data_IF_683009579703
#
_entry.id   IF_683009579703
#
_cell.length_a   1.000
_cell.length_b   1.000
_cell.length_c   1.000
_cell.angle_alpha   90.00
_cell.angle_beta   90.00
_cell.angle_gamma   90.00
#
_symmetry.space_group_name_H-M   'P 1'
#
loop_
_entity.id
_entity.type
_entity.pdbx_description
1 polymer ?
#
# COMPACT_ATOMS: atom_id res chain seq x y z
N UNK A 1 57.10 28.66 -46.27
CA UNK A 1 55.80 27.90 -46.65
C UNK A 1 55.29 26.69 -45.38
N UNK A 2 53.90 26.60 -44.74
CA UNK A 2 53.69 25.53 -44.81
C UNK A 2 54.38 24.66 -43.65
N UNK A 3 53.05 24.25 -42.57
CA UNK A 3 52.32 24.20 -42.20
C UNK A 3 52.23 24.06 -40.82
N UNK A 4 51.04 24.80 -40.12
CA UNK A 4 50.64 24.80 -38.69
C UNK A 4 50.11 23.50 -38.67
N UNK A 5 49.86 22.12 -38.31
CA UNK A 5 49.38 21.33 -37.80
C UNK A 5 48.11 21.27 -36.46
N UNK A 6 47.06 22.20 -36.57
CA UNK A 6 46.17 22.00 -35.84
C UNK A 6 45.69 20.55 -35.02
N UNK A 7 45.63 20.14 -34.15
CA UNK A 7 45.01 18.96 -33.70
C UNK A 7 43.58 19.62 -33.05
N UNK A 8 42.37 18.50 -33.42
CA UNK A 8 41.16 19.03 -32.90
C UNK A 8 41.33 18.11 -31.40
N UNK A 9 40.74 19.04 -30.53
CA UNK A 9 40.37 18.20 -29.11
C UNK A 9 39.12 17.95 -28.88
N UNK A 10 38.86 16.82 -29.30
CA UNK A 10 37.75 15.99 -29.37
C UNK A 10 37.13 16.14 -27.71
N UNK A 11 36.28 16.90 -26.94
CA UNK A 11 35.76 17.28 -26.35
C UNK A 11 34.86 16.12 -25.65
N UNK A 12 34.92 15.05 -25.62
CA UNK A 12 33.75 13.57 -25.31
C UNK A 12 33.28 14.12 -23.97
N UNK A 13 32.07 15.02 -24.03
CA UNK A 13 31.17 14.88 -22.66
C UNK A 13 30.15 13.63 -22.64
N UNK A 14 31.05 12.76 -21.60
CA UNK A 14 30.71 11.97 -20.84
C UNK A 14 29.36 12.37 -19.90
N UNK A 15 28.34 12.55 -20.63
CA UNK A 15 27.24 12.41 -19.77
C UNK A 15 26.65 11.09 -19.12
N UNK A 16 27.23 11.24 -17.76
CA UNK A 16 27.36 10.27 -16.40
C UNK A 16 25.83 10.88 -16.25
N UNK A 17 24.66 9.85 -16.76
CA UNK A 17 23.31 9.64 -16.51
C UNK A 17 23.77 8.82 -14.77
N UNK A 18 23.17 9.76 -14.52
CA UNK A 18 23.11 9.71 -13.09
C UNK A 18 21.75 8.90 -12.61
N UNK A 19 21.59 7.74 -12.36
CA UNK A 19 20.83 7.03 -12.56
C UNK A 19 20.64 7.21 -10.99
N UNK A 20 19.22 8.31 -10.68
CA UNK A 20 19.14 8.71 -9.50
C UNK A 20 18.14 7.43 -8.79
N UNK A 21 18.84 6.95 -7.33
CA UNK A 21 18.04 6.04 -7.36
C UNK A 21 16.95 6.37 -6.07
N UNK A 22 15.85 5.96 -6.35
CA UNK A 22 14.84 6.67 -5.57
C UNK A 22 15.32 6.70 -4.24
N UNK A 23 14.68 8.19 -3.25
CA UNK A 23 15.14 7.85 -2.09
C UNK A 23 14.57 6.78 -1.29
N UNK A 24 15.24 6.21 -0.24
CA UNK A 24 14.97 4.95 0.80
C UNK A 24 13.40 5.48 1.34
N UNK A 25 12.87 4.69 1.96
CA UNK A 25 11.51 4.68 2.78
C UNK A 25 11.78 5.81 3.77
N UNK A 26 10.94 6.79 4.07
CA UNK A 26 11.06 7.23 5.48
C UNK A 26 9.88 7.61 5.98
N UNK A 27 9.26 6.80 5.48
CA UNK A 27 7.47 7.48 5.99
C UNK A 27 7.45 6.60 7.14
N UNK A 28 6.22 6.74 7.85
CA UNK A 28 5.69 5.94 8.60
C UNK A 28 5.36 4.31 8.73
N UNK A 29 5.58 3.25 9.31
CA UNK A 29 6.00 1.65 9.04
C UNK A 29 4.17 1.35 9.73
N UNK A 30 3.79 0.96 8.51
CA UNK A 30 2.32 0.31 9.40
C UNK A 30 1.61 -0.83 9.40
N UNK A 31 3.02 -1.38 9.57
CA UNK A 31 3.02 -3.02 9.15
C UNK A 31 2.70 -4.03 10.40
N UNK A 32 2.17 -4.73 10.69
CA UNK A 32 1.24 -5.76 11.96
C UNK A 32 -0.15 -5.87 11.32
N UNK A 33 -0.78 -6.96 12.39
CA UNK A 33 -2.24 -7.37 12.58
C UNK A 33 -2.91 -6.37 13.10
N UNK A 34 -3.64 -6.35 12.53
CA UNK A 34 -5.11 -5.03 12.89
C UNK A 34 -6.80 -6.23 12.95
N UNK A 35 -6.97 -6.15 14.44
CA UNK A 35 -8.32 -6.56 14.29
C UNK A 35 -9.48 -5.23 13.94
N UNK A 36 -10.39 -5.75 13.21
CA UNK A 36 -10.92 -4.76 12.08
C UNK A 36 -13.22 -5.31 12.50
N UNK A 37 -13.32 -4.33 12.69
CA UNK A 37 -14.84 -3.98 12.71
C UNK A 37 -15.36 -3.72 11.78
N UNK A 38 -16.26 -3.65 10.71
CA UNK A 38 -17.00 -3.06 10.05
C UNK A 38 -18.23 -3.18 9.66
N UNK A 39 -18.96 -2.61 8.95
CA UNK A 39 -20.14 -2.52 8.10
C UNK A 39 -20.06 -1.83 7.08
N UNK A 40 -21.40 -2.80 6.21
CA UNK A 40 -21.64 -2.59 4.66
C UNK A 40 -23.21 -2.81 4.53
N UNK A 41 -23.55 -2.18 3.70
CA UNK A 41 -24.83 -1.93 2.90
C UNK A 41 -25.70 -2.91 2.90
N UNK A 42 -25.29 -3.94 2.39
CA UNK A 42 -25.47 -5.41 2.19
C UNK A 42 -25.82 -6.52 3.35
N UNK A 43 -24.87 -6.28 4.12
CA UNK A 43 -24.42 -7.75 4.95
C UNK A 43 -24.91 -7.39 6.78
N UNK A 44 -24.71 -6.17 6.59
CA UNK A 44 -24.66 -5.34 8.20
C UNK A 44 -22.90 -5.53 8.64
N UNK A 45 -23.04 -5.79 9.75
CA UNK A 45 -22.13 -5.58 10.74
C UNK A 45 -20.88 -7.09 10.28
N UNK A 46 -19.68 -6.81 10.24
CA UNK A 46 -18.66 -7.78 10.66
C UNK A 46 -17.57 -7.68 11.10
N UNK A 47 -16.48 -8.90 11.51
CA UNK A 47 -15.22 -8.49 11.65
C UNK A 47 -14.36 -9.66 10.94
N UNK A 48 -12.95 -8.90 10.87
CA UNK A 48 -12.09 -9.49 10.23
C UNK A 48 -10.79 -9.30 10.70
N UNK A 49 -9.37 -9.86 10.36
CA UNK A 49 -8.30 -9.54 11.16
C UNK A 49 -7.66 -9.11 9.48
N UNK A 50 -7.10 -7.82 9.66
CA UNK A 50 -6.18 -7.62 8.47
C UNK A 50 -4.61 -7.45 8.73
N UNK A 51 -4.03 -7.46 7.96
CA UNK A 51 -2.11 -7.68 7.92
C UNK A 51 -1.90 -7.03 6.80
N UNK A 52 -0.97 -6.21 7.51
CA UNK A 52 -0.13 -5.10 6.77
C UNK A 52 1.40 -5.86 6.74
N UNK A 53 1.68 -5.94 5.93
CA UNK A 53 3.28 -5.77 5.48
C UNK A 53 4.38 -5.36 4.68
N UNK A 54 5.30 -4.53 5.12
CA UNK A 54 5.79 -3.31 4.38
C UNK A 54 6.87 -4.46 3.70
N UNK A 55 6.57 -3.84 2.59
CA UNK A 55 7.14 -4.20 1.23
C UNK A 55 8.29 -3.24 0.94
N UNK A 56 9.19 -3.21 2.02
CA UNK A 56 10.94 -2.61 1.74
C UNK A 56 11.41 -1.95 0.73
N UNK A 57 11.52 -2.97 -0.26
CA UNK A 57 12.14 -3.23 -1.47
C UNK A 57 11.26 -1.99 -2.28
N UNK A 58 10.54 -2.10 -2.58
CA UNK A 58 9.45 -1.43 -3.70
C UNK A 58 8.92 -0.29 -2.51
N UNK A 59 9.64 0.39 -1.49
CA UNK A 59 8.86 1.55 -1.28
C UNK A 59 9.59 2.25 -0.93
N UNK A 60 9.57 3.97 -1.38
CA UNK A 60 10.53 5.23 -1.15
C UNK A 60 10.15 6.51 -1.20
N UNK A 61 11.05 7.47 -0.95
CA UNK A 61 10.17 8.53 -0.14
C UNK A 61 9.33 8.08 0.87
N UNK A 62 8.10 8.92 0.71
CA UNK A 62 7.08 9.05 1.31
C UNK A 62 5.76 7.83 1.12
N UNK A 63 6.37 6.90 0.45
CA UNK A 63 5.44 6.00 -0.36
C UNK A 63 5.70 4.57 0.36
N UNK A 64 4.88 4.15 1.26
CA UNK A 64 5.11 2.58 1.57
C UNK A 64 4.03 1.72 0.90
N UNK A 65 4.79 0.87 0.17
CA UNK A 65 4.14 -0.20 -0.44
C UNK A 65 3.90 -1.50 0.71
N UNK A 66 2.70 -1.90 0.59
CA UNK A 66 2.38 -3.09 1.12
C UNK A 66 1.68 -4.26 0.75
N UNK A 67 1.97 -5.11 1.37
CA UNK A 67 1.26 -6.59 0.86
C UNK A 67 0.38 -6.89 2.35
N UNK A 68 -1.26 -7.22 1.48
CA UNK A 68 -1.90 -7.00 2.43
C UNK A 68 -3.07 -8.05 2.20
N UNK A 69 -4.03 -8.24 3.13
CA UNK A 69 -4.71 -9.21 3.66
C UNK A 69 -5.37 -9.18 4.39
N UNK A 70 -6.95 -9.62 4.36
CA UNK A 70 -7.67 -10.14 4.96
C UNK A 70 -8.14 -11.54 5.24
N UNK A 71 -8.33 -11.58 6.54
CA UNK A 71 -9.01 -13.21 7.05
C UNK A 71 -10.28 -13.06 7.88
N UNK A 72 -11.74 -13.62 7.91
CA UNK A 72 -12.88 -13.55 8.21
C UNK A 72 -12.61 -14.74 9.23
N UNK A 73 -13.68 -14.60 9.98
CA UNK A 73 -14.07 -15.45 10.61
C UNK A 73 -13.87 -17.00 10.74
N UNK A 74 -14.03 -16.92 9.59
CA UNK A 74 -14.21 -18.24 8.61
C UNK A 74 -12.50 -18.85 7.89
N UNK A 75 -11.88 -18.18 8.22
CA UNK A 75 -10.16 -18.48 8.17
C UNK A 75 -10.34 -18.48 6.45
N UNK A 76 -11.49 -17.47 5.95
CA UNK A 76 -10.91 -17.28 4.48
C UNK A 76 -9.98 -16.17 3.85
N UNK A 77 -9.07 -15.87 3.51
CA UNK A 77 -8.06 -15.13 3.48
C UNK A 77 -8.08 -14.63 1.80
N UNK A 78 -8.27 -13.21 1.92
CA UNK A 78 -8.44 -12.52 0.86
C UNK A 78 -7.03 -11.63 0.42
N UNK A 79 -6.20 -11.57 -0.21
CA UNK A 79 -5.54 -11.07 -0.65
C UNK A 79 -5.35 -9.72 -1.71
N UNK A 80 -4.54 -9.03 -1.38
CA UNK A 80 -4.34 -7.62 -1.88
C UNK A 80 -2.94 -6.84 -1.36
N UNK A 81 -2.58 -5.45 -2.29
CA UNK A 81 -2.04 -4.71 -2.07
C UNK A 81 -2.71 -3.02 -1.21
N UNK A 82 -1.91 -2.52 -0.28
CA UNK A 82 -1.92 -1.06 -0.02
C UNK A 82 -0.45 -0.37 -0.48
N UNK A 83 -1.14 0.68 -0.07
CA UNK A 83 0.34 1.58 -0.65
C UNK A 83 -0.14 3.15 -0.02
N UNK A 84 0.76 3.24 1.49
CA UNK A 84 0.58 4.72 2.22
C UNK A 84 1.15 6.04 1.28
N UNK A 85 0.56 7.10 1.74
CA UNK A 85 1.42 8.00 1.83
C UNK A 85 1.39 8.97 2.59
N UNK A 86 2.32 9.66 3.63
CA UNK A 86 2.17 9.73 4.98
C UNK A 86 0.58 9.14 5.80
N UNK A 87 -0.06 9.69 6.25
CA UNK A 87 -1.06 9.00 7.13
C UNK A 87 -2.21 8.10 6.13
N UNK A 88 -2.30 8.45 4.98
CA UNK A 88 -3.21 8.09 4.25
C UNK A 88 -3.11 6.49 3.48
N UNK A 89 -3.87 5.52 3.36
CA UNK A 89 -3.39 4.55 2.45
C UNK A 89 -4.40 4.36 1.65
N UNK A 90 -4.48 3.65 0.01
CA UNK A 90 -4.80 2.93 -0.36
C UNK A 90 -5.00 1.42 -0.71
N UNK A 91 -6.23 0.97 -0.92
CA UNK A 91 -6.26 -0.27 -0.10
C UNK A 91 -7.08 -1.29 -1.52
N UNK A 92 -6.46 -2.46 -2.32
CA UNK A 92 -7.06 -2.88 -3.05
C UNK A 92 -7.19 -4.64 -2.72
N UNK A 93 -7.92 -5.08 -2.37
CA UNK A 93 -7.91 -6.88 -2.37
C UNK A 93 -9.02 -7.59 -3.25
N UNK A 94 -8.97 -8.88 -3.73
CA UNK A 94 -9.76 -9.68 -4.52
C UNK A 94 -10.27 -10.75 -3.12
N UNK A 95 -11.33 -10.29 -3.64
CA UNK A 95 -12.86 -10.90 -3.24
C UNK A 95 -13.13 -12.45 -3.83
N UNK A 96 -12.27 -12.60 -5.22
CA UNK A 96 -12.79 -13.66 -6.29
C UNK A 96 -11.36 -14.85 -5.81
N UNK A 97 -11.69 -16.10 -6.10
CA UNK A 97 -11.02 -17.05 -6.03
C UNK A 97 -11.02 -17.39 -7.45
N UNK A 98 -11.77 -16.95 -8.43
CA UNK A 98 -12.24 -17.27 -10.22
C UNK A 98 -11.93 -16.31 -10.92
N UNK A 99 -11.79 -16.62 -12.24
CA UNK A 99 -11.66 -16.01 -13.56
C UNK A 99 -12.29 -14.56 -13.87
N UNK A 100 -13.25 -13.80 -13.05
CA UNK A 100 -13.70 -12.40 -12.54
C UNK A 100 -13.37 -11.82 -11.43
N UNK A 101 -12.12 -11.43 -11.77
CA UNK A 101 -11.55 -10.98 -10.62
C UNK A 101 -12.49 -9.45 -9.63
N UNK A 102 -13.09 -10.10 -8.74
CA UNK A 102 -13.84 -8.68 -7.86
C UNK A 102 -13.08 -8.03 -6.84
N UNK A 103 -13.06 -6.95 -6.81
CA UNK A 103 -11.56 -5.97 -6.20
C UNK A 103 -12.45 -5.50 -5.28
N UNK A 104 -12.41 -5.26 -4.25
CA UNK A 104 -12.48 -4.30 -3.16
C UNK A 104 -11.32 -3.18 -3.32
N UNK A 105 -12.15 -1.28 -3.79
CA UNK A 105 -11.31 -0.31 -3.56
C UNK A 105 -11.20 0.56 -2.53
N UNK A 106 -10.54 0.52 -1.55
CA UNK A 106 -10.48 1.27 -0.04
C UNK A 106 -9.46 2.30 -0.12
N UNK A 107 -9.96 3.46 0.82
CA UNK A 107 -9.00 5.15 1.05
C UNK A 107 -8.82 4.83 2.39
N UNK A 108 -8.19 5.10 3.21
CA UNK A 108 -7.97 5.14 4.75
C UNK A 108 -7.52 5.83 5.08
N UNK A 109 -7.68 6.57 6.39
CA UNK A 109 -7.17 7.55 7.12
C UNK A 109 -6.44 6.66 8.56
N UNK A 110 -4.95 6.99 8.55
CA UNK A 110 -4.39 6.23 9.49
C UNK A 110 -3.79 7.11 10.89
N UNK A 111 -4.50 6.96 11.76
CA UNK A 111 -3.70 6.84 13.26
C UNK A 111 -2.86 6.60 13.95
N UNK A 112 -2.05 7.77 14.93
CA UNK A 112 -0.58 6.70 15.97
C UNK A 112 -2.24 6.91 16.71
N UNK A 113 -2.00 5.40 17.53
CA UNK A 113 -2.59 4.98 19.02
C UNK A 113 -1.98 4.62 20.30
N UNK A 114 -0.40 4.49 19.76
CA UNK A 114 0.59 4.80 20.66
C UNK A 114 1.99 4.81 19.95
N UNK A 115 3.12 4.75 20.83
CA UNK A 115 4.26 4.53 19.99
C UNK A 115 4.47 4.13 18.95
N UNK A 116 3.96 2.50 19.22
CA UNK A 116 4.33 1.59 18.32
C UNK A 116 2.84 0.93 17.49
N UNK A 117 1.98 1.54 17.78
CA UNK A 117 0.18 1.33 17.46
C UNK A 117 0.08 1.98 16.73
N UNK A 118 -0.71 1.80 15.64
CA UNK A 118 -1.45 2.21 14.53
C UNK A 118 -3.51 2.07 14.82
N UNK A 119 -3.75 2.52 14.07
CA UNK A 119 -5.19 2.71 14.15
C UNK A 119 -5.70 3.05 12.50
N UNK A 120 -6.60 2.68 11.87
CA UNK A 120 -7.18 2.84 10.69
C UNK A 120 -8.35 3.20 10.41
N UNK A 121 -9.50 3.66 9.31
CA UNK A 121 -10.52 3.85 9.12
C UNK A 121 -10.22 3.80 8.08
N UNK A 122 -10.83 2.55 7.07
CA UNK A 122 -10.88 2.75 5.95
C UNK A 122 -12.42 2.59 5.02
N UNK A 123 -12.69 3.35 4.19
CA UNK A 123 -13.83 3.39 2.83
C UNK A 123 -13.40 2.89 2.12
N UNK A 124 -14.52 1.76 1.77
CA UNK A 124 -14.39 0.96 0.75
C UNK A 124 -15.90 1.03 -0.35
N UNK A 125 -15.37 0.93 -1.73
CA UNK A 125 -16.53 -0.02 -2.47
C UNK A 125 -16.25 -0.95 -3.32
N UNK A 126 -16.97 -1.86 -3.19
CA UNK A 126 -16.77 -3.78 -3.81
C UNK A 126 -18.25 -3.36 -5.44
N UNK A 127 -17.50 -3.53 -6.35
CA UNK A 127 -18.60 -3.66 -7.76
C UNK A 127 -18.98 -5.04 -7.75
N UNK A 128 -20.64 -4.89 -8.13
CA UNK A 128 -20.76 -6.33 -8.52
C UNK A 128 -22.14 -5.72 -10.07
N UNK A 129 -22.70 -6.51 -10.17
CA UNK A 129 -23.53 -6.72 -11.01
C UNK A 129 -24.56 -5.57 -10.80
N UNK A 130 -25.30 -5.52 -9.83
CA UNK A 130 -26.70 -4.43 -9.12
C UNK A 130 -26.12 -3.21 -8.73
N UNK A 131 -25.06 -2.65 -9.06
CA UNK A 131 -24.74 -1.24 -8.15
C UNK A 131 -23.40 -1.37 -7.48
N UNK A 132 -23.37 -2.68 -6.89
CA UNK A 132 -22.28 -2.59 -5.74
C UNK A 132 -22.53 -2.67 -4.31
N UNK A 133 -21.53 -3.23 -3.36
CA UNK A 133 -21.21 -2.85 -1.82
C UNK A 133 -20.57 -1.84 -1.56
N UNK A 134 -20.96 -0.81 -0.82
CA UNK A 134 -19.98 0.22 0.29
C UNK A 134 -20.02 -0.02 1.39
N UNK A 135 -18.70 0.12 2.40
CA UNK A 135 -18.48 0.14 3.76
C UNK A 135 -17.55 0.82 4.29
N UNK A 136 -17.65 0.69 5.94
CA UNK A 136 -16.58 1.36 6.14
C UNK A 136 -16.17 0.61 7.34
N UNK A 137 -14.42 0.21 7.61
CA UNK A 137 -14.01 -0.20 8.72
C UNK A 137 -13.23 0.32 9.61
N UNK A 138 -13.23 0.07 10.67
CA UNK A 138 -12.10 0.60 11.75
C UNK A 138 -11.26 -0.75 12.49
N UNK A 139 -10.21 -0.38 12.42
CA UNK A 139 -9.28 -1.64 12.84
C UNK A 139 -7.90 -0.90 13.42
N UNK A 140 -7.55 -1.66 14.32
CA UNK A 140 -6.67 -1.18 15.38
C UNK A 140 -5.73 -2.26 15.32
N UNK A 141 -4.35 -1.69 15.62
CA UNK A 141 -3.48 -2.82 15.59
C UNK A 141 -3.47 -3.36 16.85
N UNK A 142 -3.04 -5.03 16.40
CA UNK A 142 -3.30 -5.65 17.79
C UNK A 142 -1.75 -5.07 18.63
N UNK A 143 -1.58 -5.77 19.86
CA UNK A 143 -0.55 -5.78 20.38
C UNK A 143 0.34 -6.74 20.03
N UNK A 144 1.91 -6.98 19.70
CA UNK A 144 2.63 -7.62 19.26
C UNK A 144 2.88 -8.13 20.89
N UNK A 145 2.24 -9.71 21.17
CA UNK A 145 2.64 -10.35 22.08
C UNK A 145 4.42 -10.54 22.13
N UNK A 146 5.15 -9.52 22.96
CA UNK A 146 6.63 -9.85 23.15
C UNK A 146 7.14 -11.24 23.98
#
# INVERSE_FOLDING_TARGET
MKRLCLLPLALFSASVLANEALPAFAGPNFSGVYSCKGTNNKVGDYEVLATLKLNRPNSHGNFGVYDFSTETENALVYKGQAISNGYKLALTFNLSDTRNAEYSTGIADVKRISSTRWAYTNNYYEPDENGGDYGQEYCLMQFLLG
#
